data_IF_894494385404
#
_entry.id   IF_894494385404
#
_cell.length_a   1.000
_cell.length_b   1.000
_cell.length_c   1.000
_cell.angle_alpha   90.00
_cell.angle_beta   90.00
_cell.angle_gamma   90.00
#
_symmetry.space_group_name_H-M   'P 1'
#
loop_
_entity.id
_entity.type
_entity.pdbx_description
1 polymer ?
#
# COMPACT_ATOMS: atom_id res chain seq x y z
N UNK A 1 -14.47 1.79 -8.60
CA UNK A 1 -13.26 2.08 -8.96
C UNK A 1 -12.67 1.64 -7.97
N UNK A 2 -11.45 0.59 -8.34
CA UNK A 2 -10.97 -0.07 -7.37
C UNK A 2 -9.34 0.95 -7.54
N UNK A 3 -9.22 1.05 -6.36
CA UNK A 3 -7.81 2.19 -5.86
C UNK A 3 -6.88 0.92 -5.63
N UNK A 4 -5.16 1.17 -6.27
CA UNK A 4 -4.19 0.21 -6.11
C UNK A 4 -3.62 1.30 -5.13
N UNK A 5 -2.87 1.41 -4.31
CA UNK A 5 -2.07 2.43 -3.74
C UNK A 5 -0.77 1.07 -3.69
N UNK A 6 -0.18 1.22 -4.67
CA UNK A 6 1.75 0.73 -5.16
C UNK A 6 2.40 1.79 -4.41
N UNK A 7 3.10 0.43 -3.42
CA UNK A 7 4.32 1.20 -2.44
C UNK A 7 5.82 -0.01 -2.88
N UNK A 8 6.93 0.05 -2.23
CA UNK A 8 7.57 -0.11 -2.08
C UNK A 8 7.71 -1.24 -1.23
N UNK A 9 7.22 -2.83 -1.25
CA UNK A 9 8.17 -3.53 -0.13
C UNK A 9 9.41 -3.62 0.52
N UNK A 10 10.24 -3.49 0.13
CA UNK A 10 11.72 -2.67 0.83
C UNK A 10 11.47 -1.60 1.58
N UNK A 11 10.98 -0.69 0.78
CA UNK A 11 10.70 0.36 1.62
C UNK A 11 9.74 0.39 2.82
N UNK A 12 8.41 -0.40 2.63
CA UNK A 12 7.71 -0.67 3.86
C UNK A 12 8.63 -1.32 5.31
N UNK A 13 9.00 -2.67 4.72
CA UNK A 13 9.94 -3.01 5.76
C UNK A 13 10.51 -1.78 6.10
N UNK A 14 11.73 -0.92 5.75
CA UNK A 14 12.20 0.00 6.49
C UNK A 14 11.83 1.12 6.97
N UNK A 15 10.53 1.82 6.49
CA UNK A 15 9.84 2.05 7.14
C UNK A 15 9.25 1.50 9.18
N UNK A 16 8.68 0.30 9.01
CA UNK A 16 8.27 -0.13 10.24
C UNK A 16 10.08 -0.07 11.35
N UNK A 17 10.97 -0.46 10.74
CA UNK A 17 12.36 -0.69 11.54
C UNK A 17 12.08 0.77 11.98
N UNK A 18 12.31 2.24 11.31
CA UNK A 18 12.54 3.52 11.72
C UNK A 18 11.53 3.49 12.90
N UNK A 19 10.13 3.42 12.70
CA UNK A 19 9.15 3.31 13.27
C UNK A 19 9.44 2.79 15.03
N UNK A 20 9.81 1.46 14.53
CA UNK A 20 10.45 0.69 15.89
C UNK A 20 11.35 1.58 16.60
N UNK A 21 12.19 2.22 15.89
CA UNK A 21 13.62 2.71 16.51
C UNK A 21 13.05 3.99 17.06
N UNK A 22 11.77 4.80 16.68
CA UNK A 22 11.58 6.00 17.27
C UNK A 22 10.59 6.33 18.15
N UNK A 23 9.93 5.02 18.30
CA UNK A 23 8.74 4.90 19.31
C UNK A 23 8.79 4.52 20.80
N UNK A 24 10.14 3.85 21.08
CA UNK A 24 11.12 3.40 21.84
C UNK A 24 10.56 1.91 22.66
N UNK A 25 9.63 1.45 21.46
CA UNK A 25 9.30 0.03 21.49
C UNK A 25 8.37 -0.52 20.99
N UNK A 26 8.38 -1.61 20.20
CA UNK A 26 8.19 -2.67 19.37
C UNK A 26 6.65 -2.84 20.38
N UNK A 27 5.65 -2.61 19.56
CA UNK A 27 4.15 -3.49 20.21
C UNK A 27 4.70 -5.11 19.78
N UNK A 28 3.87 -5.73 20.76
CA UNK A 28 5.11 -7.17 19.96
C UNK A 28 4.29 -7.82 18.58
N UNK A 29 3.20 -6.78 18.20
CA UNK A 29 2.75 -7.23 17.09
C UNK A 29 3.30 -6.56 15.56
N UNK A 30 4.80 -5.34 15.83
CA UNK A 30 5.05 -4.84 14.60
C UNK A 30 6.84 -5.73 14.56
N UNK A 31 6.57 -6.27 13.73
CA UNK A 31 7.87 -7.61 14.01
C UNK A 31 8.12 -7.73 12.34
N UNK A 32 9.08 -7.06 11.81
CA UNK A 32 9.44 -7.31 10.39
C UNK A 32 8.86 -8.83 9.64
N UNK A 33 8.93 -9.77 10.55
CA UNK A 33 8.12 -11.09 10.25
C UNK A 33 7.10 -11.11 9.81
N UNK A 34 6.22 -11.14 10.63
CA UNK A 34 5.07 -10.41 10.25
C UNK A 34 5.05 -9.42 8.67
N UNK A 35 5.33 -8.85 9.01
CA UNK A 35 5.21 -7.65 7.67
C UNK A 35 5.64 -8.59 6.71
N UNK A 36 6.56 -9.26 6.81
CA UNK A 36 6.83 -9.81 5.06
C UNK A 36 6.18 -11.04 4.99
N UNK A 37 5.20 -11.82 6.32
CA UNK A 37 4.22 -12.37 5.92
C UNK A 37 2.92 -12.45 5.41
N UNK A 38 2.30 -11.04 6.45
CA UNK A 38 1.35 -9.86 5.21
C UNK A 38 1.40 -9.97 3.82
N UNK A 39 2.71 -9.11 3.35
CA UNK A 39 3.36 -8.86 2.31
C UNK A 39 2.95 -9.57 1.37
N UNK A 40 3.54 -11.62 1.39
CA UNK A 40 3.49 -12.85 0.96
C UNK A 40 2.18 -13.10 0.91
N UNK A 41 1.68 -13.12 1.64
CA UNK A 41 0.09 -13.42 1.58
C UNK A 41 -0.83 -12.20 0.72
N UNK A 42 -0.72 -10.88 0.52
CA UNK A 42 -0.54 -9.73 -0.27
C UNK A 42 -0.84 -10.50 -1.89
N UNK A 43 0.66 -10.64 -2.12
CA UNK A 43 0.60 -10.98 -3.49
C UNK A 43 0.43 -12.55 -3.65
N UNK A 44 -0.11 -13.37 -3.00
CA UNK A 44 -0.35 -14.96 -3.29
C UNK A 44 -2.20 -14.36 -3.68
N UNK A 45 -2.55 -13.80 -2.59
CA UNK A 45 -4.18 -13.68 -2.33
C UNK A 45 -5.09 -12.32 -3.18
N UNK A 46 -3.85 -10.99 -2.93
CA UNK A 46 -4.73 -10.06 -3.20
C UNK A 46 -4.12 -9.70 -4.69
N UNK A 47 -3.36 -9.43 -4.32
CA UNK A 47 -2.34 -8.82 -6.46
C UNK A 47 -3.02 -9.46 -7.32
N UNK A 48 -3.53 -10.86 -7.62
CA UNK A 48 -3.44 -11.70 -8.60
C UNK A 48 -5.33 -10.76 -8.68
N UNK A 49 -6.18 -10.34 -8.16
CA UNK A 49 -7.24 -9.44 -8.37
C UNK A 49 -7.18 -8.47 -9.24
N UNK A 50 -5.58 -7.86 -9.22
CA UNK A 50 -5.44 -6.36 -9.94
C UNK A 50 -5.62 -6.85 -11.52
N UNK A 51 -5.14 -7.54 -12.49
CA UNK A 51 -5.41 -7.90 -13.59
C UNK A 51 -6.69 -8.53 -13.97
N UNK A 52 -7.53 -8.49 -13.11
CA UNK A 52 -9.14 -9.03 -12.83
C UNK A 52 -9.58 -7.17 -13.07
N UNK A 53 -9.44 -6.30 -12.21
CA UNK A 53 -10.09 -5.21 -12.12
C UNK A 53 -9.49 -3.94 -13.46
N UNK A 54 -7.80 -4.55 -13.88
CA UNK A 54 -6.84 -3.69 -14.86
C UNK A 54 -8.33 -3.74 -16.24
N UNK A 55 -8.81 -5.22 -16.47
CA UNK A 55 -9.42 -5.59 -17.75
C UNK A 55 -10.73 -5.12 -18.05
N UNK A 56 -11.79 -4.84 -16.72
CA UNK A 56 -12.44 -3.70 -16.45
C UNK A 56 -12.34 -2.45 -16.74
N UNK A 57 -11.36 -2.00 -16.84
CA UNK A 57 -10.88 -0.38 -16.62
C UNK A 57 -11.45 0.32 -15.56
N UNK A 58 -11.83 -0.49 -14.45
CA UNK A 58 -11.65 0.31 -13.09
C UNK A 58 -10.61 0.34 -11.99
N UNK A 59 -9.24 -0.36 -12.27
CA UNK A 59 -8.42 0.02 -11.84
C UNK A 59 -7.96 1.40 -11.71
N UNK A 60 -7.29 1.96 -10.86
CA UNK A 60 -6.58 3.43 -10.85
C UNK A 60 -5.42 2.55 -9.77
N UNK A 61 -4.14 2.81 -10.20
CA UNK A 61 -2.82 2.93 -9.64
C UNK A 61 -2.20 4.17 -8.96
N UNK A 62 -2.40 4.81 -7.97
CA UNK A 62 -1.58 5.70 -7.49
C UNK A 62 -0.22 5.58 -6.62
N UNK A 63 0.83 6.24 -6.89
CA UNK A 63 2.31 6.17 -6.36
C UNK A 63 2.22 6.42 -4.92
N UNK A 64 2.35 5.32 -4.00
CA UNK A 64 1.97 5.38 -2.64
C UNK A 64 3.29 5.72 -2.17
N UNK A 65 4.16 5.82 -2.48
CA UNK A 65 5.80 7.04 -2.11
C UNK A 65 5.98 7.58 -2.20
N UNK A 66 4.96 8.23 -3.00
CA UNK A 66 5.00 9.73 -2.36
C UNK A 66 4.66 10.28 -1.46
N UNK A 67 4.19 12.19 -1.05
CA UNK A 67 3.53 12.75 0.39
C UNK A 67 2.57 11.86 0.48
N UNK A 68 1.84 12.62 1.50
CA UNK A 68 0.57 11.98 2.01
C UNK A 68 -0.42 13.06 1.40
N UNK A 69 0.13 14.16 1.35
CA UNK A 69 -0.98 15.42 0.13
C UNK A 69 -0.45 15.15 -0.82
N UNK A 70 0.39 14.46 -1.81
CA UNK A 70 0.17 14.29 -3.09
C UNK A 70 -0.89 12.91 -3.24
N UNK A 71 -0.95 11.81 -2.42
CA UNK A 71 -1.33 10.48 -3.13
C UNK A 71 -2.63 11.13 -2.53
N UNK A 72 -3.15 11.95 -1.44
CA UNK A 72 -4.59 12.62 -1.30
C UNK A 72 -5.38 12.99 -2.55
N UNK A 73 -4.25 14.13 -2.86
CA UNK A 73 -5.02 15.02 -3.75
C UNK A 73 -4.79 13.74 -5.28
N UNK A 74 -4.09 13.21 -5.02
CA UNK A 74 -4.48 11.85 -6.54
C UNK A 74 -5.68 10.79 -6.38
N UNK A 75 -5.97 10.66 -5.45
CA UNK A 75 -7.33 9.37 -4.93
C UNK A 75 -8.25 10.82 -4.73
N UNK A 76 -8.48 11.78 -4.16
CA UNK A 76 -9.79 12.50 -4.84
C UNK A 76 -9.94 12.94 -6.48
N UNK A 77 -8.85 13.32 -7.36
CA UNK A 77 -9.03 13.34 -8.82
C UNK A 77 -9.88 11.90 -9.49
N UNK A 78 -9.03 11.17 -8.52
CA UNK A 78 -9.82 9.50 -9.38
C UNK A 78 -11.22 9.74 -8.96
N UNK A 79 -11.52 10.01 -7.42
CA UNK A 79 -12.83 9.67 -7.09
C UNK A 79 -13.99 11.14 -7.68
N UNK A 80 -13.47 12.44 -7.73
CA UNK A 80 -14.38 13.57 -8.53
C UNK A 80 -14.19 13.15 -10.39
N UNK A 81 -13.65 12.33 -10.72
CA UNK A 81 -13.71 11.66 -12.49
C UNK A 81 -14.65 10.88 -12.43
N UNK A 82 -15.36 10.14 -11.61
CA UNK A 82 -16.24 8.95 -11.30
C UNK A 82 -17.37 9.45 -11.31
N UNK A 83 -17.66 10.89 -10.75
CA UNK A 83 -19.01 11.47 -10.71
C UNK A 83 -19.82 12.26 -12.08
#
# INVERSE_FOLDING_TARGET
AVIEIAVDDDRLIDRIRRRIAESGGARSDDNEETLKKRLEVYHRQTAPLLPYYRRRGVLHSVDGMRSIEEVTAEIERILEGLR
#
